data_IF_646270445023
#
_entry.id   IF_646270445023
#
_cell.length_a   1.000
_cell.length_b   1.000
_cell.length_c   1.000
_cell.angle_alpha   90.00
_cell.angle_beta   90.00
_cell.angle_gamma   90.00
#
_symmetry.space_group_name_H-M   'P 1'
#
loop_
_entity.id
_entity.type
_entity.pdbx_description
1 polymer ?
#
# COMPACT_ATOMS: atom_id res chain seq x y z
N UNK A 1 -1.94 -2.89 -2.94
CA UNK A 1 -1.31 -4.73 -3.68
C UNK A 1 0.15 -4.55 -3.29
N UNK A 2 1.12 -5.63 -2.65
CA UNK A 2 2.18 -5.58 -2.77
C UNK A 2 2.61 -6.94 -3.72
N UNK A 3 4.19 -6.65 -4.37
CA UNK A 3 5.06 -7.56 -4.95
C UNK A 3 5.37 -8.35 -3.91
N UNK A 4 5.70 -10.01 -3.68
CA UNK A 4 6.27 -10.31 -3.37
C UNK A 4 7.81 -10.87 -4.24
N UNK A 5 9.00 -10.81 -3.66
CA UNK A 5 9.98 -11.37 -4.26
C UNK A 5 10.52 -12.96 -3.84
N UNK A 6 11.05 -13.02 -4.75
CA UNK A 6 11.80 -15.02 -4.83
C UNK A 6 13.09 -15.46 -5.19
N UNK A 7 13.64 -13.79 -5.21
CA UNK A 7 15.35 -14.01 -5.67
C UNK A 7 15.59 -13.04 -5.38
N UNK A 8 17.30 -13.33 -4.86
CA UNK A 8 18.17 -12.02 -5.15
C UNK A 8 18.29 -11.58 -6.10
N UNK A 9 18.25 -10.21 -5.38
CA UNK A 9 19.00 -8.98 -7.05
C UNK A 9 19.22 -7.85 -6.58
N UNK A 10 20.77 -7.35 -7.13
CA UNK A 10 20.80 -6.05 -7.46
C UNK A 10 20.92 -5.85 -8.79
N UNK A 11 20.86 -4.36 -8.64
CA UNK A 11 20.80 -3.54 -10.40
C UNK A 11 19.93 -4.51 -11.41
N UNK A 12 18.45 -4.72 -10.84
CA UNK A 12 18.39 -5.70 -11.13
C UNK A 12 17.18 -4.82 -12.41
N UNK A 13 17.35 -4.73 -13.78
CA UNK A 13 16.73 -4.47 -15.24
C UNK A 13 15.52 -4.57 -15.14
N UNK A 14 14.45 -3.27 -15.07
CA UNK A 14 13.52 -3.42 -15.53
C UNK A 14 12.44 -4.36 -16.09
N UNK A 15 13.36 -4.67 -17.89
CA UNK A 15 12.39 -6.10 -18.28
C UNK A 15 13.14 -7.34 -17.52
N UNK A 16 13.18 -7.67 -17.04
CA UNK A 16 13.87 -8.68 -15.49
C UNK A 16 12.86 -8.76 -14.67
N UNK A 17 11.86 -7.63 -14.21
CA UNK A 17 11.19 -7.77 -12.92
C UNK A 17 10.46 -9.00 -12.77
N UNK A 18 9.82 -9.51 -13.66
CA UNK A 18 8.69 -10.76 -13.45
C UNK A 18 9.43 -11.92 -13.36
N UNK A 19 11.01 -12.19 -13.97
CA UNK A 19 11.57 -12.99 -13.09
C UNK A 19 12.04 -12.95 -11.55
N UNK A 20 11.88 -11.93 -11.37
CA UNK A 20 11.99 -11.64 -9.18
C UNK A 20 10.98 -11.96 -8.93
N UNK A 21 9.53 -11.58 -9.12
CA UNK A 21 8.17 -11.47 -8.70
C UNK A 21 8.22 -13.25 -8.64
N UNK A 22 7.90 -13.52 -7.02
CA UNK A 22 7.30 -14.80 -6.55
C UNK A 22 5.97 -15.03 -6.98
N UNK A 23 5.00 -14.04 -6.12
CA UNK A 23 3.93 -13.69 -6.11
C UNK A 23 3.72 -12.19 -5.66
N UNK A 24 1.89 -11.78 -5.61
CA UNK A 24 1.38 -10.52 -5.11
C UNK A 24 0.36 -10.74 -3.87
N UNK A 25 0.07 -10.30 -3.29
CA UNK A 25 -0.58 -10.16 -1.86
C UNK A 25 -1.22 -8.52 -1.48
N UNK A 26 -2.22 -8.48 -1.10
CA UNK A 26 -3.11 -7.25 -0.81
C UNK A 26 -1.66 -6.63 0.58
N UNK A 27 -2.47 -5.45 0.65
CA UNK A 27 -1.09 -4.46 1.78
C UNK A 27 -2.20 -3.64 1.98
N UNK A 28 -2.34 -3.48 3.62
CA UNK A 28 -3.00 -1.98 4.27
C UNK A 28 -1.89 -0.91 4.57
N UNK A 29 -1.39 0.20 4.01
CA UNK A 29 -0.31 0.78 4.39
C UNK A 29 -0.49 2.18 5.73
N UNK A 30 -1.30 1.17 6.86
CA UNK A 30 -1.74 2.69 7.74
C UNK A 30 -1.03 3.82 7.93
N UNK A 31 -1.62 5.05 8.33
CA UNK A 31 -0.70 5.96 8.46
C UNK A 31 -1.18 7.04 9.41
N UNK A 32 -0.27 7.34 10.15
CA UNK A 32 -0.89 8.15 11.53
C UNK A 32 -0.80 9.73 11.23
N UNK A 33 -1.21 10.14 10.95
CA UNK A 33 -1.38 11.79 10.40
C UNK A 33 -1.32 12.97 11.02
N UNK A 34 -2.52 12.66 12.25
CA UNK A 34 -2.81 13.91 13.56
C UNK A 34 -1.66 13.04 14.66
N UNK A 35 -1.40 12.36 15.06
CA UNK A 35 -0.16 11.91 15.97
C UNK A 35 0.76 12.57 16.31
N UNK A 36 1.53 13.52 14.81
CA UNK A 36 2.89 14.13 15.30
C UNK A 36 2.79 15.49 15.12
N UNK A 37 3.44 16.20 16.01
CA UNK A 37 3.49 17.43 16.32
C UNK A 37 3.90 18.35 15.20
N UNK A 38 3.39 19.34 15.05
CA UNK A 38 3.65 19.93 13.54
C UNK A 38 5.12 20.31 13.60
N UNK A 39 5.84 19.99 12.32
CA UNK A 39 6.89 19.82 11.84
C UNK A 39 7.13 19.51 10.49
N UNK A 40 8.08 19.28 10.25
CA UNK A 40 8.21 18.52 8.56
C UNK A 40 8.13 17.27 8.38
N UNK A 41 7.46 16.58 7.80
CA UNK A 41 6.91 15.14 7.85
C UNK A 41 7.46 13.45 8.29
N UNK A 42 7.60 13.45 9.16
CA UNK A 42 8.56 12.56 10.15
C UNK A 42 7.71 11.03 9.67
N UNK A 43 7.60 10.69 8.20
CA UNK A 43 7.25 9.28 7.57
C UNK A 43 8.34 8.75 8.40
N UNK A 44 8.88 8.11 9.31
CA UNK A 44 9.50 7.57 9.78
C UNK A 44 8.37 6.54 11.46
N UNK A 45 7.81 8.08 11.56
CA UNK A 45 7.11 7.82 12.72
C UNK A 45 5.67 7.66 12.72
N UNK A 46 4.79 8.06 11.00
CA UNK A 46 3.55 7.51 10.90
C UNK A 46 3.64 6.60 10.09
N UNK A 47 4.45 5.90 10.01
CA UNK A 47 4.51 4.75 9.24
C UNK A 47 4.67 3.02 10.29
N UNK A 48 5.62 3.87 11.28
CA UNK A 48 6.31 2.86 11.92
C UNK A 48 5.38 2.77 13.16
N UNK A 49 4.35 1.73 13.57
CA UNK A 49 4.22 1.91 14.88
C UNK A 49 3.35 0.18 14.92
N UNK A 50 3.09 0.00 15.67
CA UNK A 50 1.94 -1.74 16.19
C UNK A 50 0.84 -1.95 14.82
N UNK A 51 0.84 -2.45 14.05
CA UNK A 51 -0.77 -2.45 13.64
C UNK A 51 -0.48 -1.93 12.29
N UNK A 52 0.67 -1.13 11.90
CA UNK A 52 0.51 -0.09 10.88
C UNK A 52 0.88 -0.73 9.40
N UNK A 53 0.73 -2.02 9.51
CA UNK A 53 1.12 -2.79 7.90
C UNK A 53 0.57 -3.89 8.16
N UNK A 54 -1.12 -4.00 7.46
CA UNK A 54 -1.49 -5.51 7.31
C UNK A 54 -1.48 -5.86 5.67
N UNK A 55 -1.12 -7.13 5.53
CA UNK A 55 -0.84 -7.95 4.87
C UNK A 55 -1.83 -9.11 4.59
N UNK A 56 -2.00 -9.84 3.78
CA UNK A 56 -2.76 -11.05 3.36
C UNK A 56 -3.77 -10.68 2.13
N UNK A 57 -5.00 -11.28 2.50
CA UNK A 57 -5.42 -12.63 2.86
C UNK A 57 -4.15 -13.81 2.82
N UNK A 58 -3.67 -13.83 1.63
CA UNK A 58 -2.45 -15.06 1.22
C UNK A 58 -1.42 -14.46 0.13
N UNK A 59 -0.45 -14.88 0.08
CA UNK A 59 0.32 -14.35 -1.38
C UNK A 59 -0.09 -15.59 -2.32
N UNK A 60 -0.45 -15.15 -3.56
CA UNK A 60 -0.86 -15.75 -4.88
C UNK A 60 0.49 -16.02 -6.24
N UNK A 61 0.40 -17.50 -5.94
CA UNK A 61 1.46 -17.09 -7.25
C UNK A 61 1.16 -17.64 -8.44
N UNK A 62 1.44 -16.71 -9.16
CA UNK A 62 1.54 -16.71 -10.76
C UNK A 62 -0.57 -16.77 -11.62
N UNK A 63 -1.03 -16.44 -10.70
CA UNK A 63 -2.34 -16.53 -11.12
C UNK A 63 -2.70 -15.12 -11.25
N UNK A 64 -2.53 -14.15 -10.60
CA UNK A 64 -2.56 -12.43 -10.85
C UNK A 64 -1.72 -11.84 -11.26
N UNK A 65 -1.85 -10.75 -12.53
CA UNK A 65 -0.76 -10.44 -12.94
C UNK A 65 -0.57 -8.66 -11.58
N UNK A 66 0.11 -8.70 -11.46
CA UNK A 66 0.16 -7.26 -10.42
C UNK A 66 0.30 -5.95 -11.60
N UNK A 67 0.51 -6.25 -12.58
CA UNK A 67 0.74 -5.18 -13.61
C UNK A 67 -1.13 -4.86 -14.21
N UNK A 68 -1.56 -6.06 -14.07
CA UNK A 68 -3.56 -5.62 -14.30
C UNK A 68 -4.51 -6.23 -13.23
N UNK A 69 -4.20 -5.38 -11.84
CA UNK A 69 -4.87 -6.39 -11.78
C UNK A 69 -5.59 -5.23 -10.58
N UNK A 70 -7.21 -5.31 -10.42
CA UNK A 70 -8.05 -4.28 -9.78
C UNK A 70 -7.84 -4.06 -8.45
N UNK A 71 -7.74 -2.85 -7.47
CA UNK A 71 -8.06 -3.71 -6.27
C UNK A 71 -9.15 -2.25 -5.72
N UNK A 72 -10.19 -3.09 -5.05
CA UNK A 72 -10.96 -2.09 -4.43
C UNK A 72 -10.61 -1.99 -2.73
N UNK A 73 -10.88 -0.66 -1.89
CA UNK A 73 -11.17 -0.70 -0.51
C UNK A 73 -12.04 0.36 0.07
N UNK A 74 -12.68 -0.85 0.61
CA UNK A 74 -14.36 -0.32 1.33
C UNK A 74 -13.86 0.10 2.68
N UNK A 75 -14.68 1.61 3.68
CA UNK A 75 -14.56 2.15 4.67
C UNK A 75 -15.71 1.39 5.81
N UNK A 76 -16.01 0.59 6.21
CA UNK A 76 -17.28 0.40 6.95
C UNK A 76 -18.44 0.10 5.80
N UNK A 77 -17.89 -1.10 4.65
CA UNK A 77 -18.88 -0.91 4.08
C UNK A 77 -18.92 -0.06 2.64
N UNK A 78 -18.73 1.42 2.74
CA UNK A 78 -18.25 2.34 1.41
C UNK A 78 -17.22 2.11 0.92
N UNK A 79 -17.15 2.09 -0.67
CA UNK A 79 -15.95 2.07 -1.56
C UNK A 79 -15.40 3.35 -1.18
N UNK A 80 -14.07 3.15 -0.81
CA UNK A 80 -13.26 4.49 -1.17
C UNK A 80 -11.74 4.94 -1.97
N UNK A 81 -11.92 3.75 -2.63
CA UNK A 81 -10.92 3.60 -3.58
C UNK A 81 -11.44 2.53 -4.44
N UNK A 82 -11.17 2.33 -5.58
CA UNK A 82 -11.21 1.55 -6.63
C UNK A 82 -10.44 2.01 -7.96
N UNK A 83 -9.16 1.03 -8.19
CA UNK A 83 -8.05 0.97 -9.42
C UNK A 83 -7.83 -0.03 -9.69
N UNK A 84 -7.18 0.26 -11.14
CA UNK A 84 -6.23 -0.90 -11.59
C UNK A 84 -4.49 -0.77 -11.32
N UNK A 85 -4.07 -1.77 -10.47
CA UNK A 85 -2.61 -1.66 -10.49
C UNK A 85 -1.12 -1.24 -11.42
N UNK A 86 -2.32 -1.56 -12.84
CA UNK A 86 -1.32 -0.61 -13.68
C UNK A 86 -1.13 0.37 -13.85
N UNK A 87 -2.34 1.68 -13.29
CA UNK A 87 -2.45 2.56 -13.17
C UNK A 87 -0.86 3.72 -12.34
N UNK A 88 0.16 2.95 -11.81
CA UNK A 88 1.07 3.21 -10.97
C UNK A 88 1.76 3.97 -12.28
N UNK A 89 2.27 5.38 -11.57
CA UNK A 89 2.95 6.44 -12.25
C UNK A 89 4.38 5.58 -12.28
N UNK A 90 5.19 4.64 -11.46
CA UNK A 90 6.19 4.21 -11.70
C UNK A 90 5.87 2.77 -11.75
N UNK A 91 6.14 1.92 -12.80
CA UNK A 91 5.77 0.26 -13.01
C UNK A 91 6.73 -0.23 -11.81
N UNK A 92 6.13 -1.45 -11.38
CA UNK A 92 6.80 -2.28 -10.44
C UNK A 92 8.21 -1.97 -10.84
N UNK A 93 8.51 -2.47 -12.08
CA UNK A 93 9.38 -2.75 -12.96
C UNK A 93 10.67 -1.63 -12.79
N UNK A 94 9.69 -0.06 -13.18
CA UNK A 94 10.71 0.54 -12.79
C UNK A 94 11.12 1.11 -11.27
N UNK A 95 10.45 0.84 -10.46
CA UNK A 95 10.50 0.97 -9.62
C UNK A 95 11.49 0.13 -8.67
N UNK A 96 11.77 -0.86 -8.98
CA UNK A 96 12.66 -2.19 -8.60
C UNK A 96 14.02 -1.78 -9.72
N UNK A 97 13.90 -1.44 -10.15
CA UNK A 97 15.09 -1.16 -10.94
C UNK A 97 16.06 -0.17 -10.18
N UNK A 98 15.00 1.44 -9.93
CA UNK A 98 15.74 2.37 -9.08
C UNK A 98 16.38 1.71 -8.03
N UNK A 99 15.24 0.97 -6.76
CA UNK A 99 16.03 1.03 -6.17
C UNK A 99 17.06 -0.39 -5.81
N UNK A 100 16.80 -1.22 -6.47
CA UNK A 100 18.25 -1.94 -6.47
C UNK A 100 19.43 -1.69 -7.28
N UNK A 101 19.84 -0.42 -7.14
CA UNK A 101 20.82 0.48 -7.17
C UNK A 101 21.80 0.05 -6.15
N UNK A 102 21.13 0.52 -5.01
CA UNK A 102 21.36 0.90 -3.45
C UNK A 102 21.09 0.07 -2.78
N UNK A 103 20.16 -1.26 -2.64
CA UNK A 103 19.65 -2.08 -2.40
C UNK A 103 19.67 -3.33 -2.85
N UNK A 104 20.49 -4.14 -1.96
CA UNK A 104 20.62 -6.23 -2.13
C UNK A 104 18.43 -6.31 -1.93
N UNK A 105 17.82 -7.03 -2.76
CA UNK A 105 16.40 -7.85 -2.50
C UNK A 105 16.89 -9.14 -2.35
N UNK A 106 15.83 -9.75 -1.41
CA UNK A 106 15.69 -11.44 -1.03
C UNK A 106 14.67 -11.68 -0.95
N UNK A 107 14.79 -12.93 -1.28
CA UNK A 107 13.26 -13.74 -1.21
C UNK A 107 12.49 -13.71 0.10
N UNK A 108 11.41 -13.54 -0.58
CA UNK A 108 10.53 -12.37 1.09
C UNK A 108 11.02 -11.23 1.22
N UNK A 109 11.33 -10.17 0.57
CA UNK A 109 11.15 -8.77 0.56
C UNK A 109 10.14 -8.18 -0.17
N UNK A 110 9.25 -7.44 0.06
CA UNK A 110 8.08 -7.13 -0.03
C UNK A 110 7.86 -5.37 -0.91
N UNK A 111 7.24 -5.36 -1.97
CA UNK A 111 7.73 -4.26 -2.28
C UNK A 111 5.89 -3.42 -2.53
N UNK A 112 5.68 -2.53 -2.02
CA UNK A 112 4.30 -1.92 -2.46
C UNK A 112 4.19 -1.13 -3.39
N UNK A 113 3.01 -1.09 -4.17
CA UNK A 113 2.70 -0.69 -4.88
C UNK A 113 2.07 0.62 -4.88
N UNK A 114 1.99 1.39 -3.39
CA UNK A 114 1.26 2.73 -2.93
C UNK A 114 -0.17 2.94 -2.99
N UNK A 115 -0.59 3.86 -3.08
CA UNK A 115 -1.71 4.19 -2.95
C UNK A 115 -1.92 5.02 -4.01
N UNK A 116 -3.62 4.46 -4.61
CA UNK A 116 -4.44 5.11 -5.40
C UNK A 116 -5.31 6.92 -4.64
N UNK A 117 -5.74 7.58 -5.64
CA UNK A 117 -6.78 8.77 -4.65
C UNK A 117 -7.69 8.18 -4.32
N UNK A 118 -8.57 8.68 -3.33
CA UNK A 118 -9.43 8.15 -2.22
C UNK A 118 -8.81 8.18 -0.95
N UNK A 119 -7.88 8.41 -0.51
CA UNK A 119 -7.14 8.37 0.91
C UNK A 119 -8.04 9.46 2.03
N UNK A 120 -7.91 9.20 2.86
CA UNK A 120 -8.51 10.08 4.11
C UNK A 120 -7.85 11.58 3.75
N UNK A 121 -6.34 11.59 3.29
CA UNK A 121 -5.67 12.63 3.35
C UNK A 121 -5.90 13.58 1.93
N UNK A 122 -6.11 12.75 0.93
CA UNK A 122 -6.34 12.80 -0.19
C UNK A 122 -7.69 13.89 -0.42
N UNK A 123 -8.95 13.47 0.18
CA UNK A 123 -9.98 13.70 0.34
C UNK A 123 -10.52 14.46 1.11
N UNK A 124 -10.03 14.74 2.21
CA UNK A 124 -10.76 16.10 3.45
C UNK A 124 -10.30 17.31 2.91
N UNK A 125 -11.46 17.99 3.29
CA UNK A 125 -11.27 19.20 3.30
C UNK A 125 -10.19 19.84 4.28
N UNK A 126 -9.86 20.97 3.42
CA UNK A 126 -8.74 21.68 4.67
C UNK A 126 -9.44 22.80 5.27
N UNK A 127 -9.03 23.12 6.52
CA UNK A 127 -9.54 24.57 7.06
C UNK A 127 -8.63 25.56 6.15
N UNK A 128 -9.25 27.19 7.22
CA UNK A 128 -8.97 28.01 6.32
C UNK A 128 -6.87 28.60 6.32
N UNK A 129 -6.47 27.56 7.44
CA UNK A 129 -5.08 27.71 7.81
C UNK A 129 -4.70 26.15 6.28
N UNK A 130 -5.20 25.38 5.92
CA UNK A 130 -4.92 24.17 5.15
C UNK A 130 -4.25 22.97 5.61
N UNK A 131 -5.16 22.83 6.56
CA UNK A 131 -4.95 21.46 7.69
C UNK A 131 -6.13 20.74 7.21
N UNK A 132 -6.05 19.18 6.71
CA UNK A 132 -7.25 18.59 7.19
C UNK A 132 -8.09 18.32 8.13
N UNK A 133 -9.06 18.28 7.88
CA UNK A 133 -10.46 18.44 8.52
C UNK A 133 -10.53 16.69 8.78
N UNK A 134 -10.54 16.76 10.33
CA UNK A 134 -10.67 14.97 10.37
C UNK A 134 -11.96 14.30 10.59
N UNK A 135 -12.84 14.89 9.99
CA UNK A 135 -13.94 13.85 9.59
C UNK A 135 -13.63 12.77 8.72
N UNK A 136 -13.11 12.69 7.83
CA UNK A 136 -12.74 11.81 6.83
C UNK A 136 -11.91 10.29 7.15
N UNK A 137 -10.84 10.67 8.21
CA UNK A 137 -9.88 9.84 8.88
C UNK A 137 -10.60 8.79 9.73
N UNK A 138 -9.92 7.75 9.00
CA UNK A 138 -10.55 6.55 10.46
C UNK A 138 -10.34 6.67 11.81
N UNK A 139 -11.07 6.41 12.46
CA UNK A 139 -11.79 6.19 13.68
C UNK A 139 -11.40 4.83 14.58
N UNK A 140 -11.28 4.31 15.85
CA UNK A 140 -12.01 3.22 16.77
C UNK A 140 -13.34 2.83 16.21
N UNK A 141 -12.99 1.62 16.02
CA UNK A 141 -14.16 1.28 16.25
C UNK A 141 -14.50 0.88 14.06
N UNK A 142 -14.23 1.73 13.44
CA UNK A 142 -14.36 1.30 11.84
C UNK A 142 -13.51 0.15 11.46
N UNK A 143 -14.12 0.01 10.05
CA UNK A 143 -13.58 -1.64 9.64
C UNK A 143 -13.02 -1.15 8.54
N UNK A 144 -11.94 -1.48 7.72
CA UNK A 144 -11.63 -1.27 6.56
C UNK A 144 -11.57 -3.01 5.78
N UNK A 145 -12.02 -2.81 4.27
CA UNK A 145 -11.40 -4.38 3.97
C UNK A 145 -10.82 -3.82 2.22
N UNK A 146 -10.00 -4.23 2.20
CA UNK A 146 -8.83 -4.09 0.44
C UNK A 146 -9.15 -5.69 0.33
N UNK A 147 -9.86 -5.37 -1.34
CA UNK A 147 -10.15 -6.95 -1.90
C UNK A 147 -9.23 -6.33 -2.94
N UNK A 148 -8.90 -7.69 -4.00
CA UNK A 148 -8.67 -8.26 -5.63
C UNK A 148 -9.19 -9.21 -5.64
N UNK A 149 -9.81 -9.06 -7.20
CA UNK A 149 -10.28 -10.82 -7.90
C UNK A 149 -9.05 -11.71 -7.73
N UNK A 150 -9.18 -12.63 -7.55
CA UNK A 150 -8.08 -13.65 -7.59
C UNK A 150 -7.11 -13.95 -6.46
N UNK A 151 -7.34 -12.32 -5.74
CA UNK A 151 -6.43 -12.92 -4.13
C UNK A 151 -7.25 -12.95 -2.83
N UNK A 152 -8.59 -12.25 -2.96
CA UNK A 152 -9.16 -12.06 -1.95
C UNK A 152 -9.51 -11.01 -1.00
N UNK A 153 -9.91 -10.85 -0.12
CA UNK A 153 -10.16 -9.86 1.28
C UNK A 153 -9.23 -9.81 2.36
N UNK A 154 -8.87 -8.49 2.42
CA UNK A 154 -7.85 -8.51 3.74
C UNK A 154 -8.88 -7.29 4.51
N UNK A 155 -8.75 -7.55 5.83
CA UNK A 155 -9.80 -6.79 6.51
C UNK A 155 -9.18 -6.11 7.55
N UNK A 156 -9.31 -5.21 8.52
CA UNK A 156 -8.74 -4.47 9.44
C UNK A 156 -9.92 -3.57 10.32
N UNK A 157 -9.80 -4.17 11.71
CA UNK A 157 -10.42 -3.54 12.77
C UNK A 157 -9.29 -2.15 13.02
N UNK A 158 -10.29 -0.96 13.34
CA UNK A 158 -9.44 0.53 13.66
C UNK A 158 -9.60 0.20 15.04
N UNK A 159 -8.29 0.16 16.26
CA UNK A 159 -8.84 0.42 17.58
C UNK A 159 -7.90 1.74 18.05
N UNK A 160 -8.38 1.56 19.43
CA UNK A 160 -6.92 3.01 20.16
C UNK A 160 -6.05 2.34 20.44
N UNK A 161 -5.03 3.04 20.42
CA UNK A 161 -3.64 3.25 21.21
C UNK A 161 -3.71 2.99 22.57
#
# INVERSE_FOLDING_TARGET
>A
MAIVLGKQGKDIPESEIKNYIWGVTLLGDWSARMTVEPGPLKFGLQKNFDGSCSIGPCIVVGEVDPFDAMVETLVNGERRQYFNNGDMVFSFGEYLEHLSRDFTFYPGDMISGGTAAGTAADSAPLDDDGIPINDTFLNPGDTVEIRSPGIGSLSASIVSA
#
